data_IF_886930031325
#
_entry.id   IF_886930031325
#
_cell.length_a   1.000
_cell.length_b   1.000
_cell.length_c   1.000
_cell.angle_alpha   90.00
_cell.angle_beta   90.00
_cell.angle_gamma   90.00
#
_symmetry.space_group_name_H-M   'P 1'
#
loop_
_entity.id
_entity.type
_entity.pdbx_description
1 polymer ?
#
# COMPACT_ATOMS: atom_id res chain seq x y z
N UNK A 1 -10.14 -26.24 -5.82
CA UNK A 1 -9.49 -25.29 -4.78
C UNK A 1 -8.17 -24.89 -5.13
N UNK A 2 -7.07 -26.12 -5.77
CA UNK A 2 -5.84 -26.55 -5.29
C UNK A 2 -4.77 -25.45 -6.30
N UNK A 3 -5.50 -25.40 -7.19
CA UNK A 3 -4.99 -24.39 -8.73
C UNK A 3 -4.83 -22.95 -8.12
N UNK A 4 -6.05 -21.87 -7.25
CA UNK A 4 -5.96 -21.24 -6.56
C UNK A 4 -4.88 -20.87 -5.81
N UNK A 5 -4.48 -21.63 -4.83
CA UNK A 5 -3.85 -21.65 -3.81
C UNK A 5 -2.39 -21.78 -4.40
N UNK A 6 -1.82 -22.73 -5.22
CA UNK A 6 -0.76 -22.78 -5.97
C UNK A 6 -0.14 -21.15 -6.80
N UNK A 7 -1.39 -20.71 -7.34
CA UNK A 7 -1.04 -19.87 -8.18
C UNK A 7 -0.25 -18.72 -7.11
N UNK A 8 -1.47 -18.61 -5.86
CA UNK A 8 -0.49 -17.64 -4.52
C UNK A 8 0.66 -17.76 -4.39
N UNK A 9 1.03 -19.16 -4.18
CA UNK A 9 1.84 -19.83 -3.24
C UNK A 9 3.61 -19.36 -4.33
N UNK A 10 3.11 -19.05 -6.15
CA UNK A 10 3.99 -19.45 -6.97
C UNK A 10 4.19 -17.37 -6.87
N UNK A 11 2.87 -16.89 -7.06
CA UNK A 11 3.04 -15.16 -6.41
C UNK A 11 3.74 -14.81 -5.51
N UNK A 12 3.76 -15.12 -4.50
CA UNK A 12 4.55 -15.13 -3.46
C UNK A 12 6.03 -15.01 -3.49
N UNK A 13 6.30 -16.13 -4.33
CA UNK A 13 7.47 -16.36 -4.35
C UNK A 13 8.64 -15.08 -5.43
N UNK A 14 7.77 -15.18 -6.65
CA UNK A 14 7.87 -13.73 -7.29
C UNK A 14 8.00 -12.29 -6.65
N UNK A 15 6.99 -12.31 -6.18
CA UNK A 15 7.47 -10.65 -5.69
C UNK A 15 8.40 -10.51 -4.72
N UNK A 16 9.38 -11.69 -4.33
CA UNK A 16 10.14 -11.61 -3.60
C UNK A 16 11.93 -11.28 -4.66
N UNK A 17 11.47 -11.13 -6.01
CA UNK A 17 12.34 -10.98 -7.19
C UNK A 17 11.45 -9.66 -7.64
N UNK A 18 12.07 -8.46 -8.65
CA UNK A 18 11.35 -7.61 -8.97
C UNK A 18 11.08 -8.12 -10.24
N UNK A 19 10.28 -8.37 -10.56
CA UNK A 19 9.16 -8.53 -11.50
C UNK A 19 8.18 -7.47 -11.82
N UNK A 20 7.79 -7.34 -12.82
CA UNK A 20 6.99 -6.69 -13.21
C UNK A 20 5.57 -7.43 -13.30
N UNK A 21 4.42 -7.09 -14.42
CA UNK A 21 3.52 -7.86 -14.21
C UNK A 21 3.31 -9.51 -14.12
N UNK A 22 2.94 -10.33 -13.57
CA UNK A 22 3.25 -11.77 -13.39
C UNK A 22 2.03 -12.25 -13.79
N UNK A 23 2.02 -13.37 -14.67
CA UNK A 23 1.23 -14.05 -15.10
C UNK A 23 1.39 -15.64 -14.23
N UNK A 24 0.43 -15.61 -13.44
CA UNK A 24 0.25 -17.35 -12.60
C UNK A 24 -0.91 -17.56 -12.59
N UNK A 25 -0.93 -18.29 -13.75
CA UNK A 25 -2.14 -19.78 -14.51
C UNK A 25 -2.89 -18.73 -15.27
N UNK A 26 -4.29 -18.58 -14.43
CA UNK A 26 -5.23 -17.52 -15.35
C UNK A 26 -5.25 -16.32 -14.26
N UNK A 27 -4.28 -15.71 -13.50
CA UNK A 27 -4.31 -14.73 -12.91
C UNK A 27 -3.02 -13.96 -13.26
N UNK A 28 -3.24 -12.21 -13.48
CA UNK A 28 -2.24 -11.62 -13.88
C UNK A 28 -2.04 -10.57 -13.27
N UNK A 29 -0.81 -11.03 -11.96
CA UNK A 29 -0.73 -9.74 -10.94
C UNK A 29 0.03 -8.68 -11.06
N UNK A 30 -0.48 -7.51 -10.76
CA UNK A 30 0.35 -6.04 -11.04
C UNK A 30 1.55 -6.50 -10.28
N UNK A 31 2.60 -5.88 -10.71
CA UNK A 31 3.91 -5.25 -10.06
C UNK A 31 3.48 -4.15 -8.85
N UNK A 32 4.15 -4.47 -7.48
CA UNK A 32 4.08 -3.81 -6.26
C UNK A 32 4.71 -2.57 -7.27
N UNK A 33 3.80 -1.15 -6.95
CA UNK A 33 4.53 -0.02 -6.82
C UNK A 33 5.46 0.13 -6.56
N UNK A 34 6.56 1.34 -6.87
CA UNK A 34 7.65 2.31 -6.34
C UNK A 34 7.02 3.50 -5.92
N UNK A 35 7.65 3.74 -5.03
CA UNK A 35 7.34 5.66 -4.84
C UNK A 35 8.53 6.65 -4.15
N UNK A 36 8.64 7.62 -4.74
CA UNK A 36 9.23 8.47 -4.11
C UNK A 36 8.71 8.80 -3.12
N UNK A 37 10.02 9.71 -2.11
CA UNK A 37 9.57 10.38 -0.86
C UNK A 37 7.95 11.55 -1.12
N UNK A 38 8.69 12.45 -2.47
CA UNK A 38 7.65 13.05 -2.42
C UNK A 38 6.58 12.89 -2.98
N UNK A 39 6.14 11.61 -3.89
CA UNK A 39 5.51 11.17 -4.08
C UNK A 39 4.25 9.87 -3.01
N UNK A 40 4.84 9.85 -2.10
CA UNK A 40 4.27 9.39 -0.21
C UNK A 40 3.88 10.64 -0.04
N UNK A 41 4.49 11.71 0.15
CA UNK A 41 3.85 13.12 0.67
C UNK A 41 2.60 13.28 -0.16
N UNK A 42 2.36 13.35 -2.02
CA UNK A 42 2.00 13.62 -2.12
C UNK A 42 0.40 12.95 -2.37
N UNK A 43 0.73 11.54 -1.69
CA UNK A 43 -0.31 10.66 -1.70
C UNK A 43 -1.43 10.80 -0.39
N UNK A 44 -0.21 11.25 0.57
CA UNK A 44 -0.87 11.78 2.04
C UNK A 44 -1.82 13.09 1.71
N UNK A 45 -1.21 13.68 1.20
CA UNK A 45 -2.01 15.47 0.58
C UNK A 45 -3.13 15.25 -0.15
N UNK A 46 -3.10 14.20 -0.72
CA UNK A 46 -3.90 13.93 -1.46
C UNK A 46 -5.33 13.21 -1.16
N UNK A 47 -4.70 12.28 0.08
CA UNK A 47 -5.62 11.88 0.97
C UNK A 47 -6.32 12.84 2.20
N UNK A 48 -5.88 14.12 2.07
CA UNK A 48 -6.25 15.01 3.36
C UNK A 48 -5.77 14.13 5.16
N UNK A 49 -4.61 14.06 4.68
CA UNK A 49 -4.44 13.30 6.18
C UNK A 49 -2.64 13.55 6.60
N UNK A 50 -2.69 14.40 7.85
CA UNK A 50 -1.45 14.37 8.32
C UNK A 50 -0.76 12.88 8.74
N UNK A 51 0.75 13.08 8.91
CA UNK A 51 1.42 11.50 9.20
C UNK A 51 0.71 10.74 9.66
N UNK A 52 0.60 11.53 11.09
CA UNK A 52 0.34 10.63 12.14
C UNK A 52 -1.45 9.69 11.57
N UNK A 53 -2.32 10.48 11.17
CA UNK A 53 -2.81 9.54 10.61
C UNK A 53 -3.20 8.81 9.62
N UNK A 54 -2.74 8.97 8.59
CA UNK A 54 -1.64 8.50 7.40
C UNK A 54 -1.04 7.06 8.06
N UNK A 55 0.08 7.30 8.87
CA UNK A 55 0.19 5.82 9.82
C UNK A 55 -0.34 4.98 10.35
N UNK A 56 -1.25 5.72 10.67
CA UNK A 56 -2.60 4.90 11.60
C UNK A 56 -3.56 3.77 10.67
N UNK A 57 -3.41 4.20 9.47
CA UNK A 57 -4.37 3.90 8.36
C UNK A 57 -3.56 2.92 7.90
N UNK A 58 -2.17 3.14 7.72
CA UNK A 58 -1.50 1.93 7.15
C UNK A 58 -0.95 0.92 7.77
N UNK A 59 -1.26 1.11 8.77
CA UNK A 59 -0.56 0.01 9.89
C UNK A 59 1.15 0.45 9.85
N UNK A 60 1.44 1.74 10.45
CA UNK A 60 2.89 1.27 10.64
C UNK A 60 3.16 2.45 11.44
N UNK A 61 4.31 3.02 11.98
CA UNK A 61 4.21 4.17 13.49
C UNK A 61 4.08 5.07 11.80
N UNK A 62 4.29 6.63 12.43
CA UNK A 62 4.70 8.09 12.58
C UNK A 62 5.88 8.09 12.11
N UNK A 63 6.65 7.43 12.39
CA UNK A 63 8.53 7.61 12.19
C UNK A 63 8.35 7.07 11.30
N UNK A 64 7.91 6.03 10.77
CA UNK A 64 7.86 5.11 9.28
C UNK A 64 7.95 5.86 8.20
N UNK A 65 6.60 6.55 8.51
CA UNK A 65 6.14 7.89 7.39
C UNK A 65 7.14 8.51 7.30
N UNK A 66 7.66 9.60 8.50
CA UNK A 66 8.35 10.29 8.24
C UNK A 66 9.85 10.15 7.71
N UNK A 67 10.66 8.89 8.22
CA UNK A 67 11.72 8.31 7.41
C UNK A 67 11.42 8.23 5.85
N UNK A 68 10.19 7.68 5.86
CA UNK A 68 9.87 7.89 3.59
C UNK A 68 9.89 9.30 3.39
N UNK A 69 9.44 9.82 4.11
CA UNK A 69 9.36 11.05 3.07
C UNK A 69 10.52 12.41 3.64
N UNK A 70 10.97 11.57 4.11
CA UNK A 70 12.74 11.93 4.55
C UNK A 70 13.74 11.59 3.33
N UNK A 71 13.13 10.61 3.02
CA UNK A 71 14.32 9.53 2.22
C UNK A 71 15.38 8.99 3.10
N UNK A 72 14.70 8.43 4.34
CA UNK A 72 15.90 7.48 5.30
C UNK A 72 15.77 6.11 5.22
N UNK A 73 14.68 6.12 4.88
CA UNK A 73 14.23 4.51 4.53
C UNK A 73 12.93 4.16 3.49
N UNK A 74 12.80 3.43 2.92
CA UNK A 74 12.05 3.24 1.75
C UNK A 74 10.59 1.89 2.33
N UNK A 75 9.56 2.02 2.11
CA UNK A 75 8.11 1.22 2.48
C UNK A 75 8.10 0.27 2.00
N UNK A 76 8.01 -0.88 2.54
CA UNK A 76 8.32 -2.84 2.29
C UNK A 76 7.07 -2.73 1.24
N UNK A 77 7.12 -4.16 1.06
CA UNK A 77 5.99 -4.43 -0.32
C UNK A 77 5.07 -4.28 0.08
N UNK A 78 4.43 -4.68 1.24
CA UNK A 78 2.64 -4.66 1.32
C UNK A 78 2.55 -3.12 1.89
N UNK A 79 3.30 -1.90 1.87
CA UNK A 79 2.98 -1.12 2.87
C UNK A 79 2.83 -0.57 0.94
N UNK A 80 3.75 -0.54 -0.02
CA UNK A 80 3.56 -0.45 -1.30
C UNK A 80 2.43 -0.46 -1.49
N UNK A 81 1.85 -1.60 -1.55
CA UNK A 81 0.42 -2.41 -2.11
C UNK A 81 -0.53 -1.32 -1.92
N UNK A 82 -0.36 -0.81 -0.37
CA UNK A 82 -1.43 -0.05 0.31
C UNK A 82 -1.29 1.40 -0.34
N UNK A 83 -0.25 1.52 -0.83
CA UNK A 83 0.05 3.04 -1.29
C UNK A 83 -0.22 3.21 -2.21
N UNK A 84 -0.37 2.00 -3.39
CA UNK A 84 -1.10 1.73 -4.90
C UNK A 84 -2.20 1.88 -4.40
N UNK A 85 -3.12 1.30 -3.91
CA UNK A 85 -4.44 1.34 -3.63
C UNK A 85 -5.00 2.90 -3.06
N UNK A 86 -4.06 3.53 -2.32
CA UNK A 86 -4.23 5.08 -2.03
C UNK A 86 -4.27 5.99 -3.20
N UNK A 87 -3.41 5.34 -4.27
CA UNK A 87 -3.08 6.24 -5.50
C UNK A 87 -4.02 6.63 -6.72
N UNK A 88 -4.93 4.71 -6.37
CA UNK A 88 -6.09 4.76 -7.64
C UNK A 88 -7.38 5.45 -6.53
N UNK A 89 -7.54 5.52 -5.03
CA UNK A 89 -8.68 5.95 -4.53
C UNK A 89 -8.43 6.79 -3.01
N UNK A 90 -7.89 8.08 -3.05
CA UNK A 90 -7.70 8.59 -1.68
C UNK A 90 -8.16 8.46 -1.09
N UNK A 91 -9.73 8.74 -1.16
CA UNK A 91 -10.48 7.72 0.47
C UNK A 91 -10.63 6.60 0.67
N UNK A 92 -9.73 5.15 -0.22
CA UNK A 92 -9.38 4.19 0.11
C UNK A 92 -9.78 3.66 1.39
N UNK A 93 -9.32 4.49 2.52
CA UNK A 93 -9.01 4.01 4.30
C UNK A 93 -10.87 4.03 4.38
N UNK A 94 -11.16 5.15 3.99
CA UNK A 94 -12.86 5.33 4.88
C UNK A 94 -13.68 4.52 4.10
N UNK A 95 -13.23 3.73 2.92
CA UNK A 95 -14.53 2.79 1.78
C UNK A 95 -14.46 1.62 2.47
N UNK A 96 -13.26 1.30 2.86
CA UNK A 96 -12.85 -0.04 3.51
C UNK A 96 -13.35 -0.14 5.06
N UNK A 97 -13.55 1.02 5.43
CA UNK A 97 -13.55 1.15 6.80
C UNK A 97 -12.66 1.29 7.82
N UNK A 98 -11.18 1.75 7.46
CA UNK A 98 -10.36 1.52 8.16
C UNK A 98 -10.31 3.32 8.93
N UNK A 99 -10.97 4.19 8.66
CA UNK A 99 -11.46 5.12 9.27
C UNK A 99 -12.68 5.31 9.15
N UNK A 100 -13.74 5.60 10.00
CA UNK A 100 -14.71 5.89 10.14
C UNK A 100 -14.89 7.38 11.05
N UNK A 101 -16.48 7.92 10.42
CA UNK A 101 -16.94 9.15 11.32
C UNK A 101 -17.50 8.66 12.61
N UNK A 102 -17.00 9.03 14.02
CA UNK A 102 -17.83 9.16 15.09
C UNK A 102 -18.97 10.06 15.34
N UNK A 103 -19.90 9.39 15.21
CA UNK A 103 -21.18 10.67 15.22
C UNK A 103 -21.03 11.02 17.55
N UNK A 104 -20.83 12.48 17.49
CA UNK A 104 -21.32 12.81 18.83
C UNK A 104 -22.61 13.19 19.43
N UNK A 105 -23.55 12.65 18.99
CA UNK A 105 -24.81 12.98 19.44
C UNK A 105 -24.98 11.74 20.76
#
# INVERSE_FOLDING_TARGET
MGRFAEALEDARRLVKSDVRDVRVDTLQISRVPDFTPEEIKSLRHAAKMPQRLFALGLGVTQKSVEAWEGGRSHPDGAARRLLGLLQQDPDFFSKVGIFKHVSND
#
